data_IF_096548864384
#
_entry.id   IF_096548864384
#
_cell.length_a   1.000
_cell.length_b   1.000
_cell.length_c   1.000
_cell.angle_alpha   90.00
_cell.angle_beta   90.00
_cell.angle_gamma   90.00
#
_symmetry.space_group_name_H-M   'P 1'
#
loop_
_entity.id
_entity.type
_entity.pdbx_description
1 polymer ?
#
# COMPACT_ATOMS: atom_id res chain seq x y z
N UNK A 1 -13.51 -15.12 -6.35
CA UNK A 1 -13.05 -13.39 -6.99
C UNK A 1 -13.70 -12.70 -7.33
N UNK A 2 -13.79 -11.52 -6.33
CA UNK A 2 -14.95 -10.43 -6.42
C UNK A 2 -15.04 -10.10 -8.29
N UNK A 3 -16.01 -9.90 -8.83
CA UNK A 3 -15.81 -9.55 -10.07
C UNK A 3 -15.43 -8.01 -10.38
N UNK A 4 -15.03 -7.39 -9.30
CA UNK A 4 -14.65 -5.82 -9.11
C UNK A 4 -13.17 -5.94 -9.34
N UNK A 5 -12.79 -6.84 -8.54
CA UNK A 5 -10.83 -7.39 -8.88
C UNK A 5 -10.83 -6.85 -10.29
N UNK A 6 -11.13 -8.52 -10.82
CA UNK A 6 -11.23 -8.74 -12.03
C UNK A 6 -11.28 -7.45 -12.85
N UNK A 7 -11.94 -6.46 -13.02
CA UNK A 7 -12.54 -5.01 -13.80
C UNK A 7 -11.22 -4.65 -13.81
N UNK A 8 -10.58 -4.15 -12.49
CA UNK A 8 -9.54 -3.50 -11.59
C UNK A 8 -8.54 -3.89 -12.43
N UNK A 9 -8.18 -4.96 -12.50
CA UNK A 9 -7.06 -6.07 -13.36
C UNK A 9 -7.22 -6.25 -14.80
N UNK A 10 -8.60 -5.91 -14.88
CA UNK A 10 -8.36 -5.79 -16.81
C UNK A 10 -7.88 -4.32 -16.97
N UNK A 11 -8.81 -3.46 -16.68
CA UNK A 11 -8.65 -1.81 -16.93
C UNK A 11 -7.09 -1.99 -16.54
N UNK A 12 -6.34 -1.65 -15.42
CA UNK A 12 -4.83 -1.74 -15.28
C UNK A 12 -4.08 -2.47 -16.93
N UNK A 13 -4.31 -4.03 -17.13
CA UNK A 13 -3.73 -4.35 -18.13
C UNK A 13 -3.94 -4.07 -19.20
N UNK A 14 -4.92 -2.50 -19.70
CA UNK A 14 -5.59 -1.79 -20.89
C UNK A 14 -4.44 -0.83 -20.96
N UNK A 15 -3.76 -0.62 -19.68
CA UNK A 15 -2.92 0.71 -19.85
C UNK A 15 -1.15 0.05 -20.02
N UNK A 16 -0.72 -1.01 -19.16
CA UNK A 16 0.02 -1.90 -19.84
C UNK A 16 0.81 -2.09 -20.91
N UNK A 17 -0.77 -2.68 -21.87
CA UNK A 17 -0.46 -3.08 -22.99
C UNK A 17 -0.08 -1.72 -24.14
N UNK A 18 -0.92 -0.80 -23.51
CA UNK A 18 -0.59 0.47 -24.16
C UNK A 18 0.71 1.07 -24.24
N UNK A 19 1.83 0.08 -23.27
CA UNK A 19 2.89 0.70 -22.80
C UNK A 19 2.86 2.56 -21.99
N UNK A 20 1.57 2.80 -21.38
CA UNK A 20 1.40 3.94 -21.24
C UNK A 20 1.52 3.83 -19.37
N UNK A 21 2.43 3.74 -19.16
CA UNK A 21 3.28 3.61 -17.86
C UNK A 21 2.92 4.91 -16.50
N UNK A 22 2.28 6.34 -17.68
CA UNK A 22 2.03 6.95 -16.31
C UNK A 22 0.48 6.95 -16.50
N UNK A 23 -0.33 6.29 -17.48
CA UNK A 23 -1.72 6.05 -16.66
C UNK A 23 -2.13 5.15 -16.09
N UNK A 24 -1.29 3.88 -16.30
CA UNK A 24 -1.04 2.72 -15.61
C UNK A 24 -1.00 3.29 -13.98
N UNK A 25 0.35 4.29 -13.75
CA UNK A 25 0.43 4.66 -12.19
C UNK A 25 -0.86 5.39 -11.49
N UNK A 26 -1.16 6.59 -12.47
CA UNK A 26 -2.57 7.21 -12.18
C UNK A 26 -3.44 6.51 -11.75
N UNK A 27 -3.88 4.93 -12.63
CA UNK A 27 -5.19 4.51 -12.63
C UNK A 27 -4.86 3.62 -10.87
N UNK A 28 -3.51 2.83 -10.55
CA UNK A 28 -3.47 2.54 -9.58
C UNK A 28 -3.34 3.03 -8.27
N UNK A 29 -3.54 4.31 -8.46
CA UNK A 29 -2.96 5.63 -7.42
C UNK A 29 -4.88 6.06 -7.25
N UNK A 30 -5.90 6.23 -8.09
CA UNK A 30 -6.74 6.87 -7.79
C UNK A 30 -8.34 5.57 -7.78
N UNK A 31 -7.52 4.37 -7.66
CA UNK A 31 -8.55 3.29 -7.31
C UNK A 31 -7.54 2.18 -6.32
N UNK A 32 -6.36 3.09 -5.58
CA UNK A 32 -5.98 2.29 -4.41
C UNK A 32 -6.63 1.55 -3.26
N UNK A 33 -7.81 2.47 -2.97
CA UNK A 33 -8.76 2.20 -1.65
C UNK A 33 -9.93 0.98 -2.31
N UNK A 34 -9.65 0.53 -3.60
CA UNK A 34 -10.66 -0.15 -4.00
C UNK A 34 -10.16 -1.49 -4.28
N UNK A 35 -8.41 -2.11 -3.95
CA UNK A 35 -8.04 -2.88 -4.06
C UNK A 35 -8.33 -3.89 -2.58
N UNK A 36 -7.73 -5.18 -2.37
CA UNK A 36 -7.61 -5.50 -0.74
C UNK A 36 -6.85 -4.85 -0.68
N UNK A 37 -7.26 -4.92 0.73
CA UNK A 37 -5.94 -4.79 1.89
C UNK A 37 -4.78 -4.82 1.67
N UNK A 38 -4.15 -6.05 0.90
CA UNK A 38 -2.57 -6.71 1.23
C UNK A 38 -2.59 -6.15 -0.14
N UNK A 39 -3.38 -6.31 -1.13
CA UNK A 39 -2.50 -5.66 -2.58
C UNK A 39 -2.60 -3.90 -2.44
N UNK A 40 -3.30 -3.00 -1.51
CA UNK A 40 -2.92 -1.62 -1.24
C UNK A 40 -1.28 -1.64 -0.73
N UNK A 41 -1.37 -2.05 -0.15
CA UNK A 41 0.10 -1.79 1.15
C UNK A 41 1.00 -2.37 0.08
N UNK A 42 1.32 -3.82 -0.78
CA UNK A 42 2.19 -3.87 -1.64
C UNK A 42 2.38 -2.82 -2.78
N UNK A 43 0.93 -2.16 -3.36
CA UNK A 43 0.88 -1.16 -4.39
C UNK A 43 1.84 -0.19 -3.56
N UNK A 44 1.29 0.56 -2.41
CA UNK A 44 2.40 1.38 -1.31
C UNK A 44 3.42 1.29 -1.65
N UNK A 45 3.97 0.32 -1.10
CA UNK A 45 5.81 -0.45 -1.15
C UNK A 45 6.01 -0.08 -2.31
N UNK A 46 5.66 -0.49 -3.26
CA UNK A 46 6.39 -1.30 -4.71
C UNK A 46 6.54 0.78 -5.14
N UNK A 47 5.55 2.07 -5.03
CA UNK A 47 6.09 2.93 -5.46
C UNK A 47 7.02 3.71 -4.36
N UNK A 48 6.59 3.48 -3.15
CA UNK A 48 7.52 4.14 -2.08
C UNK A 48 9.42 3.56 -2.72
N UNK A 49 9.65 2.17 -2.97
CA UNK A 49 11.11 1.64 -3.26
C UNK A 49 11.70 2.41 -4.81
N UNK A 50 10.01 2.48 -5.78
CA UNK A 50 10.39 3.28 -7.12
C UNK A 50 11.39 5.00 -6.83
N UNK A 51 10.35 5.44 -5.74
CA UNK A 51 10.64 6.79 -5.40
C UNK A 51 12.14 6.72 -4.56
N UNK A 52 12.60 6.04 -4.09
CA UNK A 52 13.83 5.63 -3.76
C UNK A 52 14.84 5.10 -4.89
N UNK A 53 14.73 4.76 -5.75
CA UNK A 53 15.31 4.44 -7.19
C UNK A 53 15.85 5.17 -7.80
N UNK A 54 14.91 6.33 -7.96
CA UNK A 54 15.05 7.59 -8.72
C UNK A 54 16.04 9.11 -8.23
N UNK A 55 15.95 8.83 -6.80
CA UNK A 55 16.75 9.80 -6.26
C UNK A 55 18.43 8.85 -6.32
N UNK A 56 19.00 7.85 -6.32
CA UNK A 56 20.31 7.80 -6.12
C UNK A 56 20.66 6.78 -7.28
N UNK A 57 21.78 7.09 -7.93
CA UNK A 57 22.80 6.27 -8.91
C UNK A 57 23.75 4.82 -8.03
N UNK A 58 22.79 4.46 -6.72
CA UNK A 58 24.11 3.88 -6.18
C UNK A 58 23.67 2.21 -5.12
N UNK A 59 23.43 1.53 -6.48
CA UNK A 59 23.01 0.56 -5.77
C UNK A 59 23.33 -0.26 -4.78
N UNK A 60 23.72 0.10 -3.69
CA UNK A 60 24.32 -0.62 -2.39
C UNK A 60 23.98 0.22 -1.02
N UNK A 61 22.96 1.53 -1.47
CA UNK A 61 22.68 2.29 -0.75
C UNK A 61 21.48 1.98 -0.41
N UNK A 62 20.64 1.86 -1.69
CA UNK A 62 19.43 1.31 -2.46
C UNK A 62 19.44 0.23 -1.49
N UNK A 63 19.67 -1.32 -1.18
CA UNK A 63 19.91 -2.20 -0.38
C UNK A 63 19.57 -2.01 1.12
N UNK A 64 20.35 -0.97 1.78
CA UNK A 64 20.01 -0.98 3.20
C UNK A 64 18.93 0.57 3.33
N UNK A 65 18.54 1.03 2.36
CA UNK A 65 17.31 2.18 2.60
C UNK A 65 16.07 0.53 2.14
N UNK A 66 16.16 0.53 1.56
CA UNK A 66 14.86 -0.70 1.75
C UNK A 66 14.42 -1.63 2.43
N UNK A 67 15.72 -1.94 3.10
CA UNK A 67 15.07 -3.12 4.36
C UNK A 67 15.28 -2.06 5.41
N UNK A 68 15.71 -0.66 5.98
CA UNK A 68 15.01 0.27 6.75
C UNK A 68 13.58 0.75 6.40
N UNK A 69 13.20 0.92 5.25
CA UNK A 69 11.66 1.10 4.90
C UNK A 69 10.98 0.12 4.73
N UNK A 70 11.12 -0.88 4.72
CA UNK A 70 10.45 -2.23 5.31
C UNK A 70 10.27 -2.72 6.74
N UNK A 71 11.18 -2.02 7.31
CA UNK A 71 11.38 -2.37 8.67
C UNK A 71 10.29 -1.14 9.56
N UNK A 72 10.51 0.17 8.94
CA UNK A 72 9.96 1.17 9.10
C UNK A 72 8.16 0.91 9.11
N UNK A 73 7.87 1.00 7.78
CA UNK A 73 6.34 0.42 7.12
C UNK A 73 6.32 -1.00 8.24
N UNK A 74 6.92 -1.92 8.45
CA UNK A 74 6.30 -3.17 9.74
C UNK A 74 6.25 -2.26 11.26
N UNK A 75 6.82 -1.54 11.52
CA UNK A 75 6.59 -0.84 12.81
C UNK A 75 5.64 -0.17 12.41
N UNK A 76 5.33 0.85 11.69
CA UNK A 76 3.62 1.33 10.75
C UNK A 76 2.46 0.60 11.25
N UNK A 77 2.24 -0.95 10.91
CA UNK A 77 1.33 -1.48 10.59
C UNK A 77 1.06 -2.04 11.98
N UNK A 78 2.39 -2.37 12.88
CA UNK A 78 1.60 -2.67 13.50
C UNK A 78 1.13 -1.70 14.72
N UNK A 79 1.95 -0.48 14.81
CA UNK A 79 1.74 1.04 15.44
C UNK A 79 -0.12 1.16 15.26
N UNK A 80 -0.77 0.81 13.91
CA UNK A 80 -1.81 0.55 13.71
C UNK A 80 -2.59 -0.06 13.98
N UNK A 81 -2.73 -0.95 14.04
CA UNK A 81 -2.82 -2.51 15.13
C UNK A 81 -3.63 -1.83 16.32
N UNK A 82 -2.83 -1.65 16.85
CA UNK A 82 -2.37 -0.93 18.06
C UNK A 82 -3.41 -0.31 18.91
N UNK A 83 -3.44 0.76 18.16
CA UNK A 83 -3.95 1.77 18.18
C UNK A 83 -5.85 1.51 17.51
N UNK A 84 -6.54 0.80 16.72
CA UNK A 84 -7.41 0.03 16.50
C UNK A 84 -7.78 -0.67 17.84
N UNK A 85 -7.09 -1.46 18.01
CA UNK A 85 -7.51 -2.41 19.72
C UNK A 85 -7.56 -1.75 20.76
N UNK A 86 -6.96 -0.44 20.74
CA UNK A 86 -6.99 0.48 21.98
C UNK A 86 -8.39 1.35 21.70
N UNK A 87 -8.87 1.25 20.22
CA UNK A 87 -9.43 2.24 19.84
C UNK A 87 -11.03 1.57 20.35
N UNK A 88 -10.93 -0.36 19.73
CA UNK A 88 -12.08 -1.23 19.79
C UNK A 88 -12.08 -1.26 22.07
N UNK A 89 -11.34 -1.71 22.47
CA UNK A 89 -11.42 -1.58 23.65
C UNK A 89 -12.00 -0.57 24.50
N UNK A 90 -12.04 0.60 24.02
CA UNK A 90 -12.80 2.37 24.32
C UNK A 90 -14.17 1.89 24.33
N UNK A 91 -14.24 1.77 22.68
CA UNK A 91 -15.58 2.19 22.76
C UNK A 91 -16.08 0.15 23.59
N UNK A 92 -15.62 -0.58 23.43
CA UNK A 92 -16.17 -1.75 24.43
C UNK A 92 -16.35 -1.53 25.79
N UNK A 93 -15.37 -0.68 26.48
CA UNK A 93 -16.11 -0.02 27.57
C UNK A 93 -17.06 0.71 27.80
N UNK A 94 -17.12 1.77 26.93
CA UNK A 94 -18.01 3.25 26.87
C UNK A 94 -19.20 2.17 26.43
N UNK A 95 -19.26 1.30 26.18
CA UNK A 95 -20.89 0.38 25.53
C UNK A 95 -20.77 -0.64 27.31
N UNK A 96 -20.29 -0.78 27.90
CA UNK A 96 -20.54 -1.76 29.19
C UNK A 96 -21.13 -0.92 30.69
N UNK A 97 -20.41 0.42 30.28
CA UNK A 97 -20.90 1.50 31.39
C UNK A 97 -22.20 2.41 31.10
N UNK A 98 -22.34 2.28 30.22
CA UNK A 98 -23.94 2.83 29.82
C UNK A 98 -25.34 1.73 30.00
#
# INVERSE_FOLDING_TARGET
MNDEFLNLYNEFLAYADKGDESGARKFLVDNLTKFPQEVQDKLIFAFFEEALMDETKGMKEIAEIQKQGLAAMSQIDKAKRILEDKIKEKDLRDKLTQ
#
